data_IF_373362275755
#
_entry.id   IF_373362275755
#
_cell.length_a   1.000
_cell.length_b   1.000
_cell.length_c   1.000
_cell.angle_alpha   90.00
_cell.angle_beta   90.00
_cell.angle_gamma   90.00
#
_symmetry.space_group_name_H-M   'P 1'
#
loop_
_entity.id
_entity.type
_entity.pdbx_description
1 polymer ?
#
# COMPACT_ATOMS: atom_id res chain seq x y z
N UNK A 1 13.55 14.57 21.11
CA UNK A 1 12.03 13.85 20.14
C UNK A 1 10.69 14.35 20.08
N UNK A 2 10.24 15.22 21.19
CA UNK A 2 9.24 16.00 21.47
C UNK A 2 8.72 16.92 20.63
N UNK A 3 9.71 17.69 20.61
CA UNK A 3 9.83 19.17 19.86
C UNK A 3 9.63 19.05 18.49
N UNK A 4 10.42 17.80 17.54
CA UNK A 4 9.79 17.07 16.14
C UNK A 4 8.31 16.35 15.89
N UNK A 5 8.15 15.44 17.24
CA UNK A 5 6.49 15.32 17.16
C UNK A 5 5.74 16.41 16.85
N UNK A 6 6.15 17.81 18.07
CA UNK A 6 4.91 18.44 18.00
C UNK A 6 4.75 19.34 16.94
N UNK A 7 6.33 19.85 16.07
CA UNK A 7 6.68 20.52 14.53
C UNK A 7 5.11 19.25 13.61
N UNK A 8 5.35 18.24 13.81
CA UNK A 8 5.22 17.18 12.79
C UNK A 8 3.36 17.12 13.13
N UNK A 9 2.67 17.56 14.39
CA UNK A 9 1.44 17.17 14.67
C UNK A 9 0.94 18.62 14.26
N UNK A 10 1.34 19.72 14.13
CA UNK A 10 1.17 21.35 13.14
C UNK A 10 0.80 20.99 12.00
N UNK A 11 1.34 20.23 11.01
CA UNK A 11 1.45 19.59 10.12
C UNK A 11 0.56 19.10 9.44
N UNK A 12 0.43 17.41 10.21
CA UNK A 12 -0.50 16.87 10.09
C UNK A 12 -2.08 17.46 10.65
N UNK A 13 -2.08 18.63 10.84
CA UNK A 13 -3.50 19.30 11.48
C UNK A 13 -3.70 20.59 10.62
N UNK A 14 -2.37 21.13 9.80
CA UNK A 14 -2.70 22.59 8.86
C UNK A 14 -3.88 22.86 8.35
N UNK A 15 -4.06 23.78 8.65
CA UNK A 15 -5.35 25.06 8.26
C UNK A 15 -4.96 25.88 8.20
N UNK A 16 -3.72 26.35 7.74
CA UNK A 16 -3.40 27.96 7.11
C UNK A 16 -4.09 27.82 5.89
N UNK A 17 -5.03 28.84 5.49
CA UNK A 17 -5.67 29.22 4.14
C UNK A 17 -4.87 29.59 3.49
N UNK A 18 -3.33 30.20 3.61
CA UNK A 18 -2.84 30.71 2.41
C UNK A 18 -2.10 29.87 1.51
N UNK A 19 -2.27 28.24 1.46
CA UNK A 19 -2.04 27.17 1.09
C UNK A 19 -3.11 26.75 -0.19
N UNK A 20 -2.52 26.20 -1.01
CA UNK A 20 -3.40 25.47 -1.72
C UNK A 20 -4.67 24.04 -1.04
N UNK A 21 -5.93 24.34 -1.16
CA UNK A 21 -6.43 23.06 -1.05
C UNK A 21 -5.91 21.88 -0.95
N UNK A 22 -5.54 21.38 -2.02
CA UNK A 22 -5.01 20.55 -2.53
C UNK A 22 -4.04 20.06 -1.86
N UNK A 23 -2.73 21.09 -1.84
CA UNK A 23 -1.61 20.85 -1.16
C UNK A 23 -2.05 20.64 0.42
N UNK A 24 -2.68 21.36 0.86
CA UNK A 24 -2.94 21.16 2.43
C UNK A 24 -3.78 19.78 2.39
N UNK A 25 -4.35 19.20 1.79
CA UNK A 25 -4.77 17.70 1.70
C UNK A 25 -3.59 16.80 1.57
N UNK A 26 -2.87 16.65 0.62
CA UNK A 26 -1.38 16.15 0.27
C UNK A 26 -0.59 16.02 1.44
N UNK A 27 -0.39 17.41 2.06
CA UNK A 27 0.70 17.24 3.09
C UNK A 27 0.29 16.93 4.38
N UNK A 28 -1.54 17.10 4.82
CA UNK A 28 -1.34 16.54 5.63
C UNK A 28 -1.47 15.23 5.57
N UNK A 29 -2.02 14.41 4.69
CA UNK A 29 -2.25 12.93 4.70
C UNK A 29 -0.50 12.11 4.76
N UNK A 30 0.48 13.43 4.45
CA UNK A 30 1.76 12.68 4.28
C UNK A 30 2.27 13.38 5.98
N UNK A 31 2.03 14.12 6.31
CA UNK A 31 2.31 13.88 7.54
C UNK A 31 1.83 13.58 8.72
N UNK A 32 0.61 12.92 8.46
CA UNK A 32 -0.10 12.07 9.69
C UNK A 32 0.65 10.47 9.41
N UNK A 33 1.15 9.97 8.29
CA UNK A 33 1.93 8.49 7.71
C UNK A 33 3.53 9.00 8.49
N UNK A 34 3.89 10.02 8.35
CA UNK A 34 4.88 10.56 8.93
C UNK A 34 4.97 10.22 10.76
N UNK A 35 4.36 10.93 10.88
CA UNK A 35 4.05 11.26 12.31
C UNK A 35 3.78 10.02 13.09
N UNK A 36 2.68 9.38 12.13
CA UNK A 36 2.78 7.60 12.69
C UNK A 36 3.65 6.85 12.73
N UNK A 37 4.50 6.78 11.73
CA UNK A 37 5.99 6.31 11.32
C UNK A 37 6.89 6.49 13.07
N UNK A 38 6.91 7.65 13.14
CA UNK A 38 7.78 8.43 13.91
C UNK A 38 7.14 7.79 15.64
N UNK A 39 6.20 8.28 15.80
CA UNK A 39 5.50 7.82 17.02
C UNK A 39 5.51 6.11 17.63
N UNK A 40 5.08 5.18 16.06
CA UNK A 40 4.50 3.71 16.36
C UNK A 40 5.80 3.19 15.67
N UNK A 41 6.91 3.59 15.43
CA UNK A 41 7.65 2.56 14.60
C UNK A 41 7.14 2.02 13.50
N UNK A 42 5.95 1.77 12.94
CA UNK A 42 6.03 1.00 11.62
C UNK A 42 5.14 1.87 10.45
N UNK A 43 6.11 1.42 9.29
CA UNK A 43 5.91 1.84 8.11
C UNK A 43 4.54 1.44 7.60
N UNK A 44 3.36 1.88 7.18
CA UNK A 44 1.86 1.50 6.16
C UNK A 44 2.66 0.59 5.14
N UNK A 45 2.50 -0.54 4.68
CA UNK A 45 3.05 -1.66 4.22
C UNK A 45 1.42 -1.31 2.49
N UNK A 46 2.38 -1.29 1.90
CA UNK A 46 2.05 -0.99 0.36
C UNK A 46 2.15 -2.16 -0.63
N UNK A 47 1.24 -2.52 -1.15
CA UNK A 47 1.06 -3.84 -2.31
C UNK A 47 1.26 -3.50 -3.93
N UNK A 48 1.92 -3.41 -4.46
CA UNK A 48 1.89 -3.56 -6.21
C UNK A 48 2.72 -4.90 -6.66
N UNK A 49 1.07 -5.07 -7.45
CA UNK A 49 0.80 -6.39 -8.06
C UNK A 49 1.30 -6.13 -9.51
N UNK A 50 2.07 -7.03 -9.71
CA UNK A 50 2.66 -6.60 -11.59
C UNK A 50 2.41 -8.30 -12.01
N UNK A 51 1.44 -8.54 -12.73
CA UNK A 51 1.43 -10.14 -13.54
C UNK A 51 1.34 -11.34 -12.42
N UNK A 52 1.83 -11.98 -12.27
CA UNK A 52 1.56 -13.32 -10.90
C UNK A 52 2.28 -12.72 -9.81
N UNK A 53 2.95 -11.54 -9.66
CA UNK A 53 3.79 -11.18 -8.80
C UNK A 53 3.35 -10.05 -7.80
N UNK A 54 3.58 -10.26 -6.47
CA UNK A 54 3.31 -8.62 -5.61
C UNK A 54 4.34 -8.25 -4.60
N UNK A 55 4.93 -7.25 -5.13
CA UNK A 55 5.78 -6.27 -4.47
C UNK A 55 5.38 -5.78 -3.43
N UNK A 56 5.95 -5.88 -2.26
CA UNK A 56 5.33 -5.60 -0.52
C UNK A 56 6.48 -4.37 -0.85
N UNK A 57 5.65 -3.39 -0.43
CA UNK A 57 6.15 -1.82 -0.10
C UNK A 57 5.74 -1.63 1.52
N UNK A 58 6.85 -2.52 2.12
CA UNK A 58 6.91 -2.15 3.66
C UNK A 58 7.80 -1.23 4.37
N UNK A 59 8.71 -0.60 3.83
CA UNK A 59 9.32 0.86 4.28
C UNK A 59 9.87 1.73 3.82
N UNK A 60 9.85 2.81 4.24
CA UNK A 60 10.33 3.92 3.34
C UNK A 60 11.42 4.03 2.92
N UNK A 61 12.36 2.62 3.21
CA UNK A 61 13.44 3.54 2.07
C UNK A 61 13.12 2.34 0.92
N UNK A 62 12.27 0.89 0.96
CA UNK A 62 11.52 0.92 -0.23
C UNK A 62 10.63 1.48 -1.15
N UNK A 63 9.99 2.21 -0.58
CA UNK A 63 8.49 3.28 -0.98
C UNK A 63 9.61 4.24 -2.01
N UNK A 64 10.95 4.91 -1.35
CA UNK A 64 11.91 5.81 -2.01
C UNK A 64 12.12 5.19 -3.08
N UNK A 65 12.59 3.73 -3.18
CA UNK A 65 13.15 3.72 -4.15
C UNK A 65 12.41 3.44 -5.02
N UNK A 66 11.40 2.68 -4.62
CA UNK A 66 9.63 2.35 -5.70
C UNK A 66 9.37 3.61 -6.42
N UNK A 67 9.66 4.61 -6.05
CA UNK A 67 8.63 5.94 -6.35
C UNK A 67 10.15 6.55 -7.66
N UNK A 68 11.32 6.47 -7.20
CA UNK A 68 12.09 6.92 -7.80
C UNK A 68 12.52 5.96 -9.15
N UNK A 69 12.08 4.56 -9.08
CA UNK A 69 11.99 3.77 -10.50
C UNK A 69 10.98 4.24 -11.18
N UNK A 70 9.70 4.57 -10.40
CA UNK A 70 8.46 4.78 -10.96
C UNK A 70 8.04 6.23 -11.85
N UNK A 71 8.99 7.11 -10.99
CA UNK A 71 8.96 8.77 -11.85
C UNK A 71 9.63 8.48 -12.90
N UNK A 72 11.26 7.81 -12.83
CA UNK A 72 11.85 7.65 -14.41
C UNK A 72 10.84 6.50 -15.47
N UNK A 73 10.46 5.42 -14.92
CA UNK A 73 10.07 4.25 -15.77
C UNK A 73 8.45 4.61 -16.02
N UNK A 74 8.11 5.29 -15.85
CA UNK A 74 6.19 5.64 -15.49
C UNK A 74 5.77 4.50 -15.77
N UNK A 75 5.08 4.11 -16.84
CA UNK A 75 4.14 3.41 -17.47
C UNK A 75 4.72 1.69 -17.50
N UNK A 76 6.31 1.85 -17.89
CA UNK A 76 7.54 0.60 -18.25
C UNK A 76 7.21 -0.39 -16.79
N UNK A 77 7.29 0.67 -15.35
CA UNK A 77 7.36 -0.31 -14.61
C UNK A 77 7.22 -1.27 -14.11
N UNK A 78 5.56 -1.84 -14.36
CA UNK A 78 5.43 -3.35 -14.56
C UNK A 78 6.12 -4.18 -15.37
N UNK A 79 6.67 -3.87 -16.43
CA UNK A 79 7.39 -4.82 -17.84
C UNK A 79 9.01 -4.93 -16.67
N UNK A 80 9.68 -3.91 -16.11
CA UNK A 80 10.61 -3.80 -15.26
C UNK A 80 10.56 -4.49 -13.88
N UNK A 81 9.69 -4.61 -13.57
CA UNK A 81 9.82 -5.60 -12.22
C UNK A 81 9.15 -7.00 -12.52
N UNK A 82 8.98 -7.20 -13.98
CA UNK A 82 8.94 -8.54 -14.36
C UNK A 82 10.42 -9.17 -14.75
N UNK A 83 10.65 -8.38 -16.11
CA UNK A 83 11.55 -8.61 -16.67
C UNK A 83 13.45 -8.35 -16.40
N UNK A 84 13.59 -7.29 -15.86
CA UNK A 84 15.36 -6.62 -15.28
C UNK A 84 15.63 -7.31 -14.16
N UNK A 85 16.17 -7.87 -14.34
CA UNK A 85 17.47 -8.57 -13.21
C UNK A 85 17.64 -7.65 -12.07
N UNK A 86 18.80 -6.44 -12.44
CA UNK A 86 18.73 -5.57 -11.38
C UNK A 86 17.54 -5.35 -10.50
N UNK A 87 16.73 -5.10 -11.27
CA UNK A 87 15.22 -4.42 -10.91
C UNK A 87 14.69 -5.28 -9.71
N UNK A 88 14.57 -6.63 -9.89
CA UNK A 88 14.64 -8.00 -9.12
C UNK A 88 15.05 -8.12 -7.76
N UNK A 89 16.92 -7.83 -8.28
CA UNK A 89 17.76 -7.99 -7.21
C UNK A 89 17.38 -6.80 -6.19
N UNK A 90 17.29 -5.56 -7.17
CA UNK A 90 16.69 -4.21 -5.74
C UNK A 90 16.13 -4.46 -5.08
N UNK A 91 14.48 -5.11 -5.45
CA UNK A 91 13.87 -5.46 -4.34
C UNK A 91 13.02 -7.06 -4.06
N UNK A 92 14.00 -7.86 -4.03
CA UNK A 92 14.24 -9.18 -3.94
C UNK A 92 13.16 -9.63 -4.23
N UNK A 93 12.89 -9.65 -5.37
CA UNK A 93 12.16 -10.54 -5.90
C UNK A 93 12.13 -11.94 -6.58
N UNK A 94 13.23 -12.51 -6.42
CA UNK A 94 14.34 -13.58 -6.95
C UNK A 94 14.28 -13.53 -8.41
N UNK A 95 14.56 -14.76 -9.08
CA UNK A 95 14.94 -14.40 -11.08
C UNK A 95 13.38 -14.35 -11.47
N UNK A 96 13.79 -13.61 -13.09
CA UNK A 96 12.99 -13.67 -13.71
C UNK A 96 12.16 -14.92 -14.03
N UNK A 97 10.70 -14.90 -13.52
CA UNK A 97 9.51 -15.89 -14.21
C UNK A 97 9.50 -16.14 -15.59
N UNK A 98 10.38 -16.95 -15.64
CA UNK A 98 9.90 -18.25 -17.13
C UNK A 98 8.65 -18.86 -17.29
N UNK A 99 7.93 -18.85 -17.72
CA UNK A 99 6.80 -19.66 -17.45
C UNK A 99 5.94 -19.75 -18.84
N UNK A 100 5.99 -20.52 -18.94
CA UNK A 100 5.30 -21.59 -20.56
C UNK A 100 3.69 -21.01 -20.19
N UNK A 101 2.97 -21.07 -21.02
CA UNK A 101 1.44 -20.81 -21.52
C UNK A 101 0.49 -21.85 -20.78
N UNK A 102 1.51 -23.38 -20.32
CA UNK A 102 0.50 -24.20 -19.76
C UNK A 102 0.65 -23.79 -18.22
N UNK A 103 1.85 -23.39 -17.23
CA UNK A 103 1.96 -22.74 -16.31
C UNK A 103 1.24 -21.72 -15.84
N UNK A 104 1.49 -20.54 -16.69
CA UNK A 104 0.45 -19.56 -16.38
C UNK A 104 -1.07 -19.47 -16.77
N UNK A 105 -1.81 -21.24 -17.10
CA UNK A 105 -3.10 -21.34 -17.03
C UNK A 105 -2.98 -21.70 -15.67
N UNK A 106 -2.19 -22.93 -15.06
CA UNK A 106 -2.28 -23.48 -13.89
C UNK A 106 -2.02 -22.37 -12.86
N UNK A 107 -1.18 -21.59 -12.67
CA UNK A 107 -1.71 -20.19 -11.76
C UNK A 107 -2.97 -19.63 -11.70
N UNK A 108 -3.74 -19.73 -12.56
CA UNK A 108 -5.38 -19.19 -12.32
C UNK A 108 -6.29 -19.97 -11.56
N UNK A 109 -6.48 -18.93 -10.37
CA UNK A 109 -7.92 -19.85 -9.56
C UNK A 109 -9.12 -19.91 -10.46
N UNK A 110 -9.49 -20.80 -9.98
CA UNK A 110 -11.14 -20.88 -10.87
C UNK A 110 -12.11 -19.74 -10.58
N UNK A 111 -12.82 -19.53 -11.33
CA UNK A 111 -13.67 -18.86 -11.02
C UNK A 111 -14.38 -19.15 -9.99
N UNK A 112 -14.95 -20.28 -9.38
CA UNK A 112 -15.66 -20.70 -8.39
C UNK A 112 -14.55 -20.16 -7.13
N UNK A 113 -13.55 -21.26 -7.10
CA UNK A 113 -12.60 -20.90 -6.12
C UNK A 113 -12.20 -19.52 -5.53
N UNK A 114 -12.02 -18.74 -6.39
CA UNK A 114 -11.99 -16.77 -6.45
C UNK A 114 -13.50 -16.46 -5.64
N UNK A 115 -14.44 -16.94 -5.93
CA UNK A 115 -15.86 -16.67 -5.85
C UNK A 115 -16.18 -16.89 -4.01
N UNK A 116 -15.85 -18.10 -3.65
CA UNK A 116 -15.93 -18.88 -2.55
C UNK A 116 -14.74 -18.24 -1.76
N UNK A 117 -13.78 -17.68 -1.94
CA UNK A 117 -12.79 -16.72 -1.25
C UNK A 117 -13.07 -15.55 -0.77
N UNK A 118 -13.41 -14.88 -1.95
CA UNK A 118 -14.14 -13.53 -1.64
C UNK A 118 -15.24 -13.48 -0.68
N UNK A 119 -16.11 -14.45 -0.70
CA UNK A 119 -17.37 -14.25 -0.13
C UNK A 119 -16.97 -14.60 1.16
N UNK A 120 -16.16 -15.57 1.35
CA UNK A 120 -16.19 -15.48 3.54
C UNK A 120 -15.12 -14.86 3.41
N UNK A 121 -13.93 -14.13 3.09
CA UNK A 121 -13.69 -12.85 3.82
C UNK A 121 -14.79 -11.87 3.19
N UNK A 122 -15.52 -11.75 2.72
CA UNK A 122 -16.82 -10.44 2.60
C UNK A 122 -17.28 -10.82 4.10
N UNK A 123 -17.97 -12.17 4.28
CA UNK A 123 -18.47 -12.60 5.79
C UNK A 123 -17.89 -12.53 6.60
N UNK A 124 -16.40 -12.70 6.42
CA UNK A 124 -15.50 -12.51 7.99
C UNK A 124 -15.53 -11.02 8.19
N UNK A 125 -15.11 -10.10 7.42
CA UNK A 125 -15.48 -8.70 7.90
C UNK A 125 -16.58 -8.18 7.76
N UNK A 126 -17.42 -8.60 7.54
CA UNK A 126 -19.46 -7.69 8.33
C UNK A 126 -19.34 -8.80 9.59
N UNK A 127 -18.95 -10.02 10.03
CA UNK A 127 -19.01 -10.56 11.44
C UNK A 127 -18.00 -9.37 12.32
N UNK A 128 -16.54 -9.22 11.90
CA UNK A 128 -16.12 -8.24 12.20
C UNK A 128 -16.76 -6.79 13.16
N UNK A 129 -17.14 -6.26 11.59
CA UNK A 129 -17.61 -4.94 12.10
C UNK A 129 -18.92 -5.14 12.55
N UNK A 130 -19.89 -5.52 12.61
CA UNK A 130 -20.96 -5.77 12.99
C UNK A 130 -20.70 -5.46 14.84
N UNK A 131 -19.75 -6.01 15.45
CA UNK A 131 -19.14 -5.53 16.87
C UNK A 131 -19.42 -4.55 17.32
N UNK A 132 -18.76 -3.67 16.01
CA UNK A 132 -18.27 -2.33 16.81
C UNK A 132 -19.28 -1.34 16.17
N UNK A 133 -20.27 -1.86 15.21
CA UNK A 133 -20.89 -0.70 14.28
C UNK A 133 -22.65 -0.23 15.14
N UNK A 134 -22.38 -0.65 16.16
CA UNK A 134 -23.60 0.34 16.78
C UNK A 134 -22.63 0.38 18.19
N UNK A 135 -21.72 1.19 18.09
CA UNK A 135 -20.70 2.30 19.21
C UNK A 135 -21.67 3.28 19.13
N UNK A 136 -22.62 3.73 18.58
CA UNK A 136 -23.26 5.03 17.71
C UNK A 136 -24.49 4.84 17.91
N UNK A 137 -25.29 3.90 18.00
CA UNK A 137 -26.35 3.60 18.03
C UNK A 137 -26.93 4.04 19.74
N UNK A 138 -27.98 5.03 19.14
CA UNK A 138 -28.82 5.72 20.20
C UNK A 138 -30.19 4.45 20.83
N UNK A 139 -29.32 4.25 21.67
CA UNK A 139 -29.89 2.81 21.78
C UNK A 139 -31.05 3.13 23.76
N UNK A 140 -32.14 3.27 23.09
CA UNK A 140 -32.88 4.03 24.51
C UNK A 140 -32.91 3.29 26.20
#
# INVERSE_FOLDING_TARGET
MDALCGVLRTLATDSNKYRAKADRRRQRCTFRAVLHSVEGSECEEETVRFGLEVLYVDSWARRRVYAAFKDVLGSGMHHHLQNNELLRDIFDLGPVLVLDAAALKACKLSRFEKHLYNAAAFKARTKARSRVRDKRADVL
#
